data_IF_034113638760
#
_entry.id   IF_034113638760
#
_cell.length_a   1.000
_cell.length_b   1.000
_cell.length_c   1.000
_cell.angle_alpha   90.00
_cell.angle_beta   90.00
_cell.angle_gamma   90.00
#
_symmetry.space_group_name_H-M   'P 1'
#
loop_
_entity.id
_entity.type
_entity.pdbx_description
1 polymer ?
#
# COMPACT_ATOMS: atom_id res chain seq x y z
N UNK A 1 3.62 -0.59 7.45
CA UNK A 1 3.63 0.92 7.51
C UNK A 1 5.11 1.18 7.46
N UNK A 2 5.67 1.15 8.35
CA UNK A 2 6.99 1.55 8.55
C UNK A 2 8.29 0.79 7.97
N UNK A 3 8.11 -0.59 7.74
CA UNK A 3 8.91 -1.50 6.61
C UNK A 3 9.14 -0.59 5.34
N UNK A 4 8.21 0.68 4.84
CA UNK A 4 8.67 0.88 3.84
C UNK A 4 9.76 2.15 3.75
N UNK A 5 10.58 2.03 4.68
CA UNK A 5 11.79 2.94 4.91
C UNK A 5 12.76 1.95 5.60
N UNK A 6 12.94 0.75 4.78
CA UNK A 6 14.15 0.14 5.45
C UNK A 6 13.65 -0.67 6.88
N UNK A 7 13.24 -0.29 7.44
CA UNK A 7 12.74 -0.83 9.09
C UNK A 7 12.20 -1.87 9.20
N UNK A 8 12.37 -2.75 10.18
CA UNK A 8 12.02 -4.24 10.55
C UNK A 8 11.17 -3.72 11.33
N UNK A 9 9.46 -3.88 11.78
CA UNK A 9 8.69 -3.59 12.16
C UNK A 9 7.44 -4.59 11.91
N UNK A 10 6.38 -4.48 12.81
CA UNK A 10 5.08 -5.71 12.69
C UNK A 10 4.38 -5.44 14.06
N UNK A 11 3.45 -5.60 14.20
CA UNK A 11 2.22 -5.68 14.99
C UNK A 11 2.10 -6.78 15.87
N UNK A 12 2.37 -6.60 17.36
CA UNK A 12 2.62 -7.86 18.10
C UNK A 12 1.61 -7.94 19.04
N UNK A 13 0.78 -8.93 19.29
CA UNK A 13 -0.26 -8.80 20.37
C UNK A 13 -0.09 -8.34 21.24
N UNK A 14 -0.99 -7.00 22.15
CA UNK A 14 -0.88 -5.76 22.44
C UNK A 14 -1.08 -6.19 23.81
N UNK A 15 -0.45 -6.79 25.04
CA UNK A 15 -0.84 -6.91 26.04
C UNK A 15 0.83 -8.10 26.79
N UNK A 16 1.04 -8.71 26.11
CA UNK A 16 1.99 -9.95 26.50
C UNK A 16 3.52 -9.41 26.05
N UNK A 17 3.37 -9.46 24.32
CA UNK A 17 4.54 -9.62 23.71
C UNK A 17 5.04 -7.91 23.50
N UNK A 18 4.51 -7.56 23.62
CA UNK A 18 5.00 -6.01 23.59
C UNK A 18 5.92 -5.32 24.95
N UNK A 19 4.57 -5.60 26.03
CA UNK A 19 5.01 -5.48 27.64
C UNK A 19 6.28 -6.02 27.86
N UNK A 20 6.45 -7.34 27.26
CA UNK A 20 7.85 -8.09 27.63
C UNK A 20 8.81 -7.29 27.38
N UNK A 21 8.35 -7.48 26.02
CA UNK A 21 9.67 -6.60 24.87
C UNK A 21 9.92 -5.15 25.34
N UNK A 22 9.57 -4.22 26.41
CA UNK A 22 9.45 -2.84 27.16
C UNK A 22 10.51 -3.26 28.04
N UNK A 23 10.48 -4.66 28.52
CA UNK A 23 11.16 -5.38 29.83
C UNK A 23 12.60 -5.81 29.58
N UNK A 24 12.71 -5.56 28.27
CA UNK A 24 13.88 -6.25 28.09
C UNK A 24 14.27 -7.62 27.43
N UNK A 25 12.51 -8.57 27.43
CA UNK A 25 12.65 -9.58 26.88
C UNK A 25 12.49 -9.67 25.48
N UNK A 26 13.34 -10.83 25.17
CA UNK A 26 13.50 -10.80 23.31
C UNK A 26 12.27 -11.27 22.84
N UNK A 27 12.06 -10.86 21.53
CA UNK A 27 10.55 -11.24 20.63
C UNK A 27 11.07 -12.66 20.02
N UNK A 28 10.37 -13.86 20.43
CA UNK A 28 10.99 -14.91 20.01
C UNK A 28 9.84 -15.33 18.81
N UNK A 29 10.42 -15.67 17.35
CA UNK A 29 9.81 -15.96 16.13
C UNK A 29 10.46 -16.73 15.50
N UNK A 30 9.87 -18.13 15.32
CA UNK A 30 9.67 -19.02 13.92
C UNK A 30 10.70 -18.74 12.90
N UNK A 31 12.11 -19.34 12.39
CA UNK A 31 12.65 -18.75 11.05
C UNK A 31 11.35 -18.39 10.26
N UNK A 32 11.21 -17.30 9.55
CA UNK A 32 10.08 -16.68 8.88
C UNK A 32 10.78 -17.41 7.04
N UNK A 33 9.56 -18.06 6.65
CA UNK A 33 10.03 -18.42 4.99
C UNK A 33 9.74 -16.53 4.47
N UNK A 34 10.85 -16.47 3.12
CA UNK A 34 11.21 -15.50 2.47
C UNK A 34 10.60 -15.40 1.28
N UNK A 35 9.46 -14.88 0.93
CA UNK A 35 9.41 -14.14 -0.32
C UNK A 35 9.39 -13.28 -1.00
N UNK A 36 10.26 -13.31 -2.15
CA UNK A 36 10.71 -12.42 -3.06
C UNK A 36 9.62 -11.77 -3.83
N UNK A 37 9.45 -10.29 -3.72
CA UNK A 37 8.30 -10.27 -4.91
C UNK A 37 9.48 -9.08 -5.82
N UNK A 38 9.60 -9.12 -6.93
CA UNK A 38 10.33 -8.69 -8.22
C UNK A 38 9.15 -8.16 -8.96
N UNK A 39 9.98 -6.23 -9.03
CA UNK A 39 8.97 -5.26 -9.29
C UNK A 39 9.93 -4.92 -10.81
N UNK A 40 9.15 -4.71 -11.78
CA UNK A 40 9.45 -4.59 -13.08
C UNK A 40 8.74 -3.42 -13.46
N UNK A 41 9.11 -2.39 -14.48
CA UNK A 41 8.77 -1.39 -15.05
C UNK A 41 8.36 -0.50 -14.63
N UNK A 42 7.31 0.19 -15.00
CA UNK A 42 6.93 1.87 -14.21
C UNK A 42 5.28 1.70 -14.19
N UNK A 43 5.07 2.61 -12.42
CA UNK A 43 3.46 2.85 -13.20
C UNK A 43 3.26 3.73 -13.78
N UNK A 44 2.34 3.48 -15.01
CA UNK A 44 1.66 4.27 -15.54
C UNK A 44 1.12 5.65 -14.89
N UNK A 45 0.90 6.81 -15.30
CA UNK A 45 0.78 7.90 -15.15
C UNK A 45 -0.76 7.71 -14.91
N UNK A 46 -1.36 8.59 -13.94
CA UNK A 46 -2.84 8.44 -13.34
C UNK A 46 -3.32 7.31 -12.13
N UNK A 47 -2.36 5.97 -12.51
CA UNK A 47 -2.25 5.34 -11.19
C UNK A 47 -1.78 5.90 -9.64
N UNK A 48 -2.66 5.39 -8.80
CA UNK A 48 -2.46 5.96 -7.48
C UNK A 48 -1.40 4.79 -6.70
N UNK A 49 -1.40 5.06 -5.40
CA UNK A 49 -0.40 3.99 -4.11
C UNK A 49 -1.43 2.95 -4.04
N UNK A 50 -2.45 3.33 -4.22
CA UNK A 50 -3.46 2.36 -3.40
C UNK A 50 -4.30 1.06 -4.86
N UNK A 51 -3.96 2.12 -6.20
CA UNK A 51 -4.03 0.87 -6.87
C UNK A 51 -3.16 -0.07 -6.80
N UNK A 52 -1.71 0.35 -6.84
CA UNK A 52 -0.57 -0.48 -6.63
C UNK A 52 -0.85 -1.57 -5.37
N UNK A 53 -1.09 -1.17 -4.27
CA UNK A 53 -1.48 -1.77 -3.03
C UNK A 53 -2.47 -3.15 -3.33
N UNK A 54 -3.95 -2.40 -3.79
CA UNK A 54 -4.81 -3.60 -3.47
C UNK A 54 -4.48 -4.83 -5.35
N UNK A 55 -3.41 -4.40 -5.93
CA UNK A 55 -3.55 -5.34 -6.99
C UNK A 55 -2.62 -6.38 -6.34
N UNK A 56 -0.83 -5.80 -5.82
CA UNK A 56 -0.32 -6.87 -4.76
C UNK A 56 -0.73 -7.09 -3.27
N UNK A 57 -2.36 -6.58 -2.76
CA UNK A 57 -2.94 -7.07 -2.04
C UNK A 57 -3.84 -8.49 -2.55
N UNK A 58 -4.25 -8.36 -4.21
CA UNK A 58 -4.48 -9.53 -4.49
C UNK A 58 -3.60 -11.00 -4.75
N UNK A 59 -2.21 -10.60 -5.66
CA UNK A 59 -1.43 -11.96 -6.00
C UNK A 59 -0.92 -12.12 -4.54
N UNK A 60 -0.68 -11.39 -3.55
CA UNK A 60 0.32 -11.88 -2.43
C UNK A 60 -0.92 -13.12 -1.42
N UNK A 61 -2.07 -12.52 -1.23
CA UNK A 61 -3.50 -13.53 -1.01
C UNK A 61 -3.44 -14.72 -1.42
N UNK A 62 -3.70 -14.45 -3.16
CA UNK A 62 -3.20 -15.55 -3.83
C UNK A 62 -2.36 -16.76 -3.30
N UNK A 63 -1.38 -16.67 -3.53
CA UNK A 63 -0.16 -17.12 -3.01
C UNK A 63 -0.12 -17.40 -1.34
N UNK A 64 -0.53 -16.95 -0.59
CA UNK A 64 -1.09 -17.53 1.07
C UNK A 64 0.52 -17.19 1.37
N UNK A 65 0.99 -15.58 1.77
CA UNK A 65 2.10 -15.46 2.27
C UNK A 65 1.59 -15.69 4.10
N UNK A 66 1.03 -16.31 4.59
CA UNK A 66 0.63 -16.16 5.78
C UNK A 66 1.60 -16.70 6.66
N UNK A 67 2.15 -16.13 7.55
CA UNK A 67 3.28 -16.16 8.34
C UNK A 67 4.43 -15.87 8.01
N UNK A 68 4.37 -15.27 6.34
CA UNK A 68 5.80 -15.34 5.73
C UNK A 68 6.65 -13.51 5.90
N UNK A 69 7.57 -13.77 5.43
CA UNK A 69 8.14 -12.24 5.37
C UNK A 69 8.15 -11.97 3.70
N UNK A 70 7.41 -10.90 3.13
CA UNK A 70 7.68 -10.39 2.11
C UNK A 70 8.52 -9.56 1.79
N UNK A 71 9.95 -9.89 1.09
CA UNK A 71 10.52 -8.82 0.56
C UNK A 71 10.63 -8.03 -1.23
N UNK A 72 10.43 -6.74 -1.05
CA UNK A 72 10.35 -6.25 -2.59
C UNK A 72 11.83 -5.81 -3.22
N UNK A 73 11.90 -6.91 -4.51
CA UNK A 73 13.48 -6.51 -4.79
C UNK A 73 13.06 -6.30 -6.63
N UNK A 74 14.18 -5.74 -7.33
CA UNK A 74 14.14 -5.37 -8.73
C UNK A 74 14.23 -3.98 -8.89
N UNK A 75 14.81 -3.61 -10.63
CA UNK A 75 14.80 -2.37 -11.04
C UNK A 75 12.95 -1.68 -10.54
N UNK A 76 12.11 -2.03 -10.75
CA UNK A 76 10.85 -1.53 -9.91
C UNK A 76 10.42 -0.83 -8.92
N UNK A 77 11.98 -1.06 -7.85
CA UNK A 77 11.84 -0.38 -6.65
C UNK A 77 11.86 0.98 -6.59
N UNK A 78 13.05 0.85 -7.04
CA UNK A 78 13.84 2.46 -7.44
C UNK A 78 12.76 3.47 -7.76
N UNK A 79 11.95 2.82 -8.86
CA UNK A 79 10.89 3.84 -9.70
C UNK A 79 9.58 4.01 -8.24
N UNK A 80 9.40 3.22 -7.27
CA UNK A 80 8.29 3.51 -6.48
C UNK A 80 8.61 4.49 -5.99
N UNK A 81 7.64 6.23 -5.42
CA UNK A 81 7.78 6.75 -4.34
C UNK A 81 7.47 6.39 -2.80
N UNK A 82 8.05 6.56 -2.00
CA UNK A 82 7.75 6.15 -0.33
C UNK A 82 5.84 6.10 0.10
N UNK A 83 5.49 6.44 -0.80
CA UNK A 83 4.08 6.55 -0.37
C UNK A 83 3.46 5.47 -1.21
N UNK A 84 3.45 5.13 -2.04
CA UNK A 84 3.74 3.62 -2.62
C UNK A 84 3.89 2.84 -1.65
N UNK A 85 5.54 2.55 -1.47
CA UNK A 85 6.18 1.57 -0.39
C UNK A 85 5.13 1.91 0.69
N UNK A 86 4.57 2.63 1.54
CA UNK A 86 4.10 2.67 2.43
C UNK A 86 2.95 1.97 2.54
N UNK A 87 2.28 2.21 1.09
CA UNK A 87 0.49 2.09 1.05
C UNK A 87 0.80 0.77 1.02
N UNK A 88 1.60 -0.35 0.26
CA UNK A 88 1.47 -1.46 0.40
C UNK A 88 2.01 -2.18 1.75
N UNK A 89 3.25 -1.55 1.96
CA UNK A 89 3.50 -2.10 3.61
C UNK A 89 2.53 -1.81 5.06
N UNK A 90 1.50 -1.03 4.58
CA UNK A 90 0.66 -0.71 5.11
C UNK A 90 -0.36 -1.39 5.51
N UNK A 91 -0.91 -2.57 4.14
CA UNK A 91 -1.91 -3.34 3.84
C UNK A 91 -0.93 -5.05 4.14
N UNK A 92 -0.45 -5.10 5.07
CA UNK A 92 0.58 -6.43 5.17
C UNK A 92 -0.38 -7.39 5.87
N UNK A 93 -1.56 -6.96 6.82
CA UNK A 93 -2.11 -7.66 7.33
C UNK A 93 -3.47 -7.95 6.57
N UNK A 94 -3.51 -7.29 5.64
CA UNK A 94 -5.01 -7.68 4.86
C UNK A 94 -4.50 -9.18 3.88
N UNK A 95 -3.05 -9.51 3.31
CA UNK A 95 -2.85 -10.51 2.86
C UNK A 95 -2.12 -11.34 3.98
N UNK A 96 -1.83 -11.51 4.75
CA UNK A 96 -1.66 -12.27 6.20
C UNK A 96 -0.26 -12.34 6.59
N UNK A 97 0.70 -11.60 5.80
CA UNK A 97 2.59 -11.26 6.26
C UNK A 97 2.48 -10.84 7.42
N UNK A 98 3.79 -11.22 8.07
CA UNK A 98 4.36 -10.90 9.26
C UNK A 98 4.79 -9.53 9.07
N UNK A 99 5.45 -9.15 7.85
CA UNK A 99 6.18 -8.18 7.77
C UNK A 99 6.20 -8.25 6.10
N UNK A 100 5.98 -7.15 5.64
CA UNK A 100 6.63 -6.54 4.03
C UNK A 100 7.83 -5.49 3.97
N UNK A 101 8.66 -5.57 3.81
CA UNK A 101 9.68 -4.57 3.54
C UNK A 101 10.55 -4.18 2.25
N UNK A 102 10.49 -3.11 1.80
CA UNK A 102 11.42 -2.50 1.48
C UNK A 102 12.66 -2.38 1.41
N UNK A 103 13.28 -2.61 0.73
CA UNK A 103 15.03 -2.21 1.19
C UNK A 103 15.61 -0.53 1.31
N UNK A 104 16.33 -0.31 2.27
CA UNK A 104 16.60 1.50 1.92
C UNK A 104 17.78 1.59 1.12
N UNK A 105 16.95 2.59 0.16
CA UNK A 105 17.80 3.06 -0.81
C UNK A 105 17.81 4.69 -0.60
N UNK A 106 18.39 5.46 -1.58
CA UNK A 106 18.02 6.89 -2.27
C UNK A 106 16.41 7.73 -1.74
N UNK A 107 15.92 6.53 -2.24
CA UNK A 107 14.30 7.87 -2.06
C UNK A 107 14.15 7.84 -0.37
N UNK A 108 14.41 6.62 0.08
CA UNK A 108 14.35 6.23 1.80
C UNK A 108 15.54 8.00 2.54
N UNK A 109 16.58 7.52 1.43
CA UNK A 109 17.26 8.87 2.32
C UNK A 109 16.57 10.21 2.01
N UNK A 110 16.22 10.59 0.86
CA UNK A 110 15.55 11.77 0.57
C UNK A 110 14.05 12.50 1.52
N UNK A 111 13.57 10.90 1.69
CA UNK A 111 11.95 11.27 2.59
C UNK A 111 12.91 11.26 4.01
N UNK A 112 13.67 10.97 4.58
CA UNK A 112 14.26 11.68 6.01
C UNK A 112 14.96 13.01 5.18
N UNK A 113 15.47 13.21 4.90
CA UNK A 113 15.79 14.78 4.45
C UNK A 113 14.66 15.57 4.79
N UNK A 114 13.46 15.04 3.39
CA UNK A 114 12.05 16.16 3.53
C UNK A 114 11.70 15.83 5.10
N UNK A 115 11.71 14.87 5.59
CA UNK A 115 10.49 14.98 6.99
C UNK A 115 11.49 15.64 8.03
N UNK A 116 12.76 16.44 7.83
CA UNK A 116 13.24 17.61 8.58
C UNK A 116 14.79 16.93 9.49
N UNK A 117 15.20 15.69 9.19
CA UNK A 117 15.99 14.87 10.01
C UNK A 117 17.54 15.55 9.49
N UNK A 118 17.87 16.18 10.55
CA UNK A 118 19.81 16.57 10.25
C UNK A 118 20.45 15.76 9.13
N UNK A 119 20.93 16.38 8.31
CA UNK A 119 21.70 16.13 7.22
C UNK A 119 23.44 15.17 7.51
N UNK A 120 23.84 15.64 8.84
CA UNK A 120 24.65 14.74 9.71
C UNK A 120 24.32 13.12 9.74
N UNK A 121 22.55 13.12 10.53
CA UNK A 121 22.38 11.62 10.59
C UNK A 121 21.80 11.20 9.67
N UNK A 122 21.75 11.71 7.97
CA UNK A 122 21.09 10.92 7.39
C UNK A 122 22.27 10.88 6.59
N UNK A 123 23.27 10.99 6.92
CA UNK A 123 24.76 10.31 6.25
C UNK A 123 25.31 9.68 6.99
N UNK A 124 25.19 9.53 8.44
CA UNK A 124 25.72 8.32 9.43
C UNK A 124 25.13 7.32 8.61
N UNK A 125 23.25 7.09 8.77
CA UNK A 125 22.72 6.13 8.44
C UNK A 125 23.01 5.39 6.80
N UNK A 126 23.42 6.40 6.05
CA UNK A 126 23.10 6.31 4.41
C UNK A 126 24.96 5.68 4.75
N UNK A 127 26.09 5.64 5.37
CA UNK A 127 27.57 4.99 5.06
C UNK A 127 27.27 3.78 6.02
N UNK A 128 26.65 4.06 7.48
CA UNK A 128 25.92 2.42 8.05
C UNK A 128 25.30 1.50 7.54
N UNK A 129 24.28 1.70 6.63
CA UNK A 129 23.82 0.82 5.69
C UNK A 129 24.54 0.00 4.42
N UNK A 130 24.99 1.13 4.19
CA UNK A 130 26.59 0.49 2.91
C UNK A 130 27.62 0.34 3.10
N UNK A 131 27.99 0.53 4.32
CA UNK A 131 29.08 -0.23 5.11
C UNK A 131 28.56 -1.75 5.33
N UNK A 132 27.31 -2.06 6.04
CA UNK A 132 26.85 -3.17 6.34
C UNK A 132 26.16 -3.90 4.94
N UNK A 133 25.77 -3.35 4.20
CA UNK A 133 25.80 -4.38 2.66
C UNK A 133 24.15 -3.90 3.21
N UNK A 134 23.58 -3.77 3.77
CA UNK A 134 22.15 -3.22 3.24
C UNK A 134 21.44 -2.14 2.64
N UNK A 135 22.23 -1.67 2.13
CA UNK A 135 21.77 -0.92 1.15
C UNK A 135 21.13 -1.21 -0.31
N UNK A 136 20.04 -0.92 -0.82
CA UNK A 136 19.69 -1.50 -2.31
C UNK A 136 20.22 -0.49 -2.97
N UNK A 137 20.97 -1.28 -3.93
CA UNK A 137 21.26 -0.99 -5.45
C UNK A 137 21.14 -1.73 -6.32
N UNK A 138 21.15 -1.15 -7.40
CA UNK A 138 20.69 -1.94 -8.91
C UNK A 138 21.66 -2.75 -9.61
N UNK A 139 23.21 -2.52 -8.93
CA UNK A 139 23.61 -3.78 -9.48
C UNK A 139 23.72 -4.32 -8.42
N UNK A 140 23.41 -4.70 -7.39
CA UNK A 140 23.63 -5.59 -6.29
C UNK A 140 22.81 -6.92 -6.70
N UNK A 141 23.48 -8.57 -6.52
CA UNK A 141 22.24 -9.44 -7.15
C UNK A 141 21.18 -9.99 -6.06
N UNK A 142 20.19 -10.22 -6.73
CA UNK A 142 19.18 -10.30 -5.84
C UNK A 142 19.39 -11.47 -4.72
N UNK A 143 18.89 -11.09 -3.04
CA UNK A 143 18.90 -11.82 -1.98
C UNK A 143 18.45 -13.15 -2.80
N UNK A 144 18.41 -14.27 -1.77
CA UNK A 144 17.98 -15.79 -2.26
C UNK A 144 16.68 -15.72 -1.48
N UNK A 145 15.62 -15.72 -2.23
CA UNK A 145 14.06 -16.13 -1.63
C UNK A 145 13.96 -17.44 -1.77
N UNK A 146 13.06 -17.58 -0.96
CA UNK A 146 12.48 -19.59 -1.04
C UNK A 146 11.61 -18.92 -1.98
N UNK A 147 10.75 -18.16 -2.30
CA UNK A 147 9.47 -17.78 -3.16
C UNK A 147 9.90 -16.50 -4.11
N UNK A 148 10.01 -16.26 -5.41
CA UNK A 148 10.01 -15.12 -6.21
C UNK A 148 8.77 -15.33 -6.92
N UNK A 149 7.95 -13.94 -6.81
CA UNK A 149 7.19 -13.43 -7.23
C UNK A 149 7.41 -12.41 -8.28
N UNK A 150 7.05 -12.55 -9.79
CA UNK A 150 7.20 -11.56 -11.12
C UNK A 150 6.02 -10.69 -10.98
N UNK A 151 6.28 -9.32 -10.76
CA UNK A 151 5.24 -8.78 -10.74
C UNK A 151 5.74 -7.29 -11.84
N UNK A 152 4.93 -7.03 -13.33
CA UNK A 152 4.90 -5.70 -14.09
C UNK A 152 4.74 -4.57 -13.33
N UNK A 153 4.76 -3.47 -12.96
CA UNK A 153 4.15 -2.32 -12.11
C UNK A 153 3.52 -1.82 -13.53
N UNK A 154 3.40 -2.28 -15.29
CA UNK A 154 2.99 -1.51 -16.04
C UNK A 154 1.39 -2.29 -16.25
N UNK A 155 1.41 -3.97 -15.14
CA UNK A 155 0.05 -4.68 -15.70
C UNK A 155 -0.74 -3.83 -14.83
N UNK A 156 -0.61 -2.93 -13.70
CA UNK A 156 -1.80 -2.03 -12.84
C UNK A 156 -2.49 -1.28 -13.51
N UNK A 157 -3.57 -1.52 -13.12
CA UNK A 157 -4.75 -0.53 -13.79
C UNK A 157 -5.99 -0.28 -12.24
N UNK A 158 -6.34 1.05 -12.97
CA UNK A 158 -7.28 1.60 -11.32
C UNK A 158 -8.42 0.58 -11.03
N UNK A 159 -8.36 0.33 -10.08
CA UNK A 159 -9.16 -0.57 -9.20
C UNK A 159 -9.62 -0.10 -8.13
N UNK A 160 -10.99 -0.83 -7.38
CA UNK A 160 -11.71 -0.76 -6.34
C UNK A 160 -11.81 -2.36 -5.60
N UNK A 161 -11.48 -2.23 -4.25
CA UNK A 161 -11.68 -3.35 -3.30
C UNK A 161 -13.26 -3.22 -3.06
N UNK A 162 -13.81 -4.51 -3.32
CA UNK A 162 -15.10 -4.59 -2.35
C UNK A 162 -15.39 -6.19 -3.42
N UNK A 163 -16.86 -5.93 -2.76
CA UNK A 163 -17.38 -5.28 -2.01
C UNK A 163 -17.58 -5.77 -0.34
N UNK A 164 -17.06 -6.48 0.13
CA UNK A 164 -17.22 -6.98 1.42
C UNK A 164 -15.27 -7.27 1.93
N UNK A 165 -14.72 -7.64 0.82
CA UNK A 165 -13.49 -8.07 1.67
C UNK A 165 -12.04 -7.19 0.57
N UNK A 166 -10.85 -6.68 1.39
CA UNK A 166 -9.89 -6.44 0.83
C UNK A 166 -9.11 -6.25 -0.48
N UNK A 167 -9.07 -7.53 -0.43
CA UNK A 167 -8.44 -8.60 -1.53
C UNK A 167 -9.53 -8.92 -2.56
N UNK A 168 -11.14 -8.37 -3.10
CA UNK A 168 -11.67 -8.46 -3.57
C UNK A 168 -11.20 -7.36 -4.96
N UNK A 169 -10.02 -7.37 -5.44
CA UNK A 169 -10.10 -6.45 -6.36
C UNK A 169 -10.65 -6.24 -7.83
N UNK A 170 -11.50 -5.13 -8.04
CA UNK A 170 -12.21 -5.55 -9.48
C UNK A 170 -11.60 -3.85 -10.02
N UNK A 171 -10.92 -4.27 -11.38
CA UNK A 171 -10.87 -2.92 -12.25
C UNK A 171 -12.55 -1.92 -12.54
N UNK A 172 -11.72 -0.62 -12.04
CA UNK A 172 -12.95 0.25 -12.25
C UNK A 172 -13.97 0.40 -13.10
N UNK A 173 -13.59 -0.15 -14.77
CA UNK A 173 -15.01 -0.36 -15.91
C UNK A 173 -15.62 -1.51 -15.13
N UNK A 174 -15.59 -2.67 -14.73
CA UNK A 174 -16.45 -3.71 -13.87
C UNK A 174 -16.89 -3.27 -12.82
N UNK A 175 -16.62 -1.95 -12.03
CA UNK A 175 -17.46 -1.89 -11.17
C UNK A 175 -18.85 -1.75 -11.06
N UNK A 176 -19.64 -1.32 -11.99
CA UNK A 176 -21.14 -1.07 -12.42
C UNK A 176 -22.19 -2.55 -12.41
N UNK A 177 -20.73 -3.47 -12.91
CA UNK A 177 -21.29 -4.48 -13.36
C UNK A 177 -21.17 -5.78 -12.12
N UNK A 178 -20.47 -5.77 -11.62
CA UNK A 178 -20.33 -6.09 -10.25
C UNK A 178 -20.88 -5.62 -9.09
N UNK A 179 -21.07 -4.70 -8.91
CA UNK A 179 -22.92 -4.01 -8.21
C UNK A 179 -24.17 -4.52 -8.91
N UNK A 180 -24.03 -4.96 -9.88
CA UNK A 180 -25.78 -5.06 -10.53
C UNK A 180 -25.70 -6.49 -9.99
N UNK A 181 -24.95 -7.34 -10.02
CA UNK A 181 -24.57 -8.85 -9.69
C UNK A 181 -24.88 -9.21 -8.44
N UNK A 182 -24.26 -8.11 -7.75
CA UNK A 182 -24.53 -8.36 -5.85
C UNK A 182 -25.69 -7.45 -5.59
N UNK A 183 -26.41 -6.74 -6.34
CA UNK A 183 -27.37 -5.97 -5.61
C UNK A 183 -28.76 -6.94 -5.76
N UNK A 184 -28.82 -7.64 -6.93
CA UNK A 184 -29.76 -8.85 -7.00
C UNK A 184 -31.03 -8.19 -7.94
N UNK A 185 -32.19 -8.24 -7.63
CA UNK A 185 -33.27 -7.08 -7.82
C UNK A 185 -33.02 -5.97 -7.27
N UNK A 186 -33.71 -4.97 -8.27
CA UNK A 186 -34.13 -3.36 -7.94
C UNK A 186 -34.69 -3.39 -7.12
N UNK A 187 -34.40 -2.86 -5.87
CA UNK A 187 -34.92 -2.48 -4.66
C UNK A 187 -35.64 -1.30 -5.35
N UNK A 188 -36.82 -0.95 -5.31
CA UNK A 188 -37.59 0.73 -6.10
C UNK A 188 -37.10 1.33 -5.47
N UNK A 189 -37.57 2.53 -6.33
CA UNK A 189 -36.88 3.87 -5.86
C UNK A 189 -37.58 4.28 -4.41
N UNK A 190 -36.70 3.93 -3.32
CA UNK A 190 -37.16 4.77 -1.88
C UNK A 190 -37.06 6.22 -2.20
N UNK A 191 -37.93 7.14 -1.33
CA UNK A 191 -37.58 8.64 -1.88
C UNK A 191 -37.48 9.14 -0.37
N UNK A 192 -36.03 9.25 -0.33
CA UNK A 192 -35.22 9.88 0.76
C UNK A 192 -35.12 11.75 0.14
N UNK A 193 -35.39 12.18 1.43
CA UNK A 193 -35.41 14.10 1.27
C UNK A 193 -35.94 14.09 0.21
N UNK A 194 -37.48 13.63 -0.78
CA UNK A 194 -37.97 14.28 -1.60
C UNK A 194 -36.93 14.09 -3.26
N UNK A 195 -36.20 13.24 -3.07
CA UNK A 195 -35.71 12.96 -4.54
C UNK A 195 -35.39 11.45 -3.85
N UNK A 196 -35.62 10.90 -5.58
CA UNK A 196 -35.88 8.70 -5.86
C UNK A 196 -34.45 8.68 -5.65
N UNK A 197 -33.67 7.83 -4.41
CA UNK A 197 -32.65 7.29 -3.97
C UNK A 197 -32.23 5.96 -5.26
N UNK A 198 -31.57 6.03 -6.35
CA UNK A 198 -31.16 5.07 -7.01
C UNK A 198 -30.46 3.86 -6.29
N UNK A 199 -30.49 2.26 -6.74
CA UNK A 199 -29.98 1.77 -6.20
C UNK A 199 -28.47 1.71 -6.67
N UNK A 200 -27.61 1.49 -5.21
CA UNK A 200 -26.04 2.18 -5.48
C UNK A 200 -25.74 3.50 -5.10
N UNK A 201 -26.63 4.01 -4.33
CA UNK A 201 -26.63 5.64 -3.99
C UNK A 201 -24.87 5.63 -2.94
N UNK A 202 -24.12 6.58 -3.51
CA UNK A 202 -22.89 6.90 -2.58
C UNK A 202 -23.68 7.55 -1.26
N UNK A 203 -23.85 7.15 -0.20
CA UNK A 203 -24.48 7.58 1.20
C UNK A 203 -22.90 8.14 2.15
N UNK A 204 -22.11 7.34 1.91
CA UNK A 204 -20.23 7.74 2.53
C UNK A 204 -19.25 7.97 1.60
N UNK A 205 -19.26 9.12 1.31
CA UNK A 205 -17.63 9.04 0.72
C UNK A 205 -16.79 9.57 1.91
N UNK A 206 -15.61 9.00 2.13
CA UNK A 206 -14.75 9.50 3.40
C UNK A 206 -13.12 9.14 2.67
N UNK A 207 -12.42 10.38 2.59
CA UNK A 207 -11.32 10.16 2.52
C UNK A 207 -10.30 10.23 3.73
N UNK A 208 -9.96 9.19 4.31
CA UNK A 208 -9.62 8.54 6.06
C UNK A 208 -8.45 7.95 5.31
N UNK A 209 -7.79 7.07 6.25
CA UNK A 209 -6.93 5.97 6.74
C UNK A 209 -5.54 6.54 6.39
N UNK A 210 -4.19 6.30 7.08
CA UNK A 210 -2.87 6.56 7.26
C UNK A 210 -2.14 5.79 6.09
N UNK A 211 -2.79 4.91 5.40
CA UNK A 211 -2.65 4.48 3.76
C UNK A 211 -2.96 5.45 2.82
N UNK A 212 -3.95 6.29 2.54
CA UNK A 212 -3.93 7.18 1.85
C UNK A 212 -3.41 8.77 2.41
N UNK A 213 -3.66 9.05 3.73
CA UNK A 213 -4.04 10.49 4.06
C UNK A 213 -1.89 10.95 4.66
N UNK A 214 -1.29 9.74 4.57
CA UNK A 214 0.43 9.76 4.71
C UNK A 214 0.85 10.35 3.16
N UNK A 215 0.22 10.31 2.02
CA UNK A 215 0.49 10.84 0.99
C UNK A 215 -0.16 11.81 0.02
N UNK A 216 1.01 13.01 0.37
CA UNK A 216 0.92 14.36 0.26
C UNK A 216 0.12 14.21 -1.18
N UNK A 217 0.44 13.45 -1.92
CA UNK A 217 0.64 13.79 -3.99
C UNK A 217 -0.94 13.29 -4.01
N UNK A 218 -1.46 12.07 -3.75
CA UNK A 218 -2.96 11.45 -3.21
C UNK A 218 -4.09 13.20 -2.76
N UNK A 219 -3.42 13.93 -1.67
CA UNK A 219 -4.53 15.05 -1.14
C UNK A 219 -3.98 16.06 -2.08
N UNK A 220 -3.11 16.30 -2.25
CA UNK A 220 -3.20 17.04 -3.59
C UNK A 220 -3.65 16.93 -4.38
N UNK A 221 -3.83 16.00 -4.97
CA UNK A 221 -4.38 15.58 -6.36
C UNK A 221 -5.97 15.35 -6.32
N UNK A 222 -6.56 15.25 -4.72
CA UNK A 222 -7.72 15.30 -4.52
C UNK A 222 -8.10 16.84 -4.22
N UNK A 223 -7.84 17.84 -3.77
CA UNK A 223 -8.03 19.21 -4.03
C UNK A 223 -7.94 19.94 -4.99
N UNK A 224 -6.76 19.35 -6.08
CA UNK A 224 -7.06 19.66 -7.64
C UNK A 224 -8.05 19.34 -8.73
N UNK A 225 -8.60 18.31 -8.11
CA UNK A 225 -9.79 17.33 -8.52
C UNK A 225 -10.91 17.87 -8.36
N UNK A 226 -11.20 18.24 -6.93
CA UNK A 226 -12.24 18.71 -6.38
C UNK A 226 -11.96 20.23 -6.89
N UNK A 227 -11.19 21.42 -7.41
CA UNK A 227 -10.91 22.60 -7.51
C UNK A 227 -11.40 22.73 -8.64
N UNK A 228 -11.18 21.99 -9.92
CA UNK A 228 -11.61 21.38 -11.22
C UNK A 228 -13.27 20.80 -11.47
N UNK A 229 -13.80 20.27 -10.67
CA UNK A 229 -15.20 19.91 -10.57
C UNK A 229 -15.82 21.74 -10.15
N UNK A 230 -15.39 22.16 -9.17
CA UNK A 230 -16.30 23.19 -8.66
C UNK A 230 -16.26 24.22 -10.02
N UNK A 231 -14.99 24.08 -10.38
CA UNK A 231 -15.09 25.57 -11.52
C UNK A 231 -16.20 24.81 -12.98
N UNK A 232 -16.17 23.52 -12.82
CA UNK A 232 -16.96 23.06 -13.43
C UNK A 232 -18.96 23.18 -13.41
N UNK A 233 -18.87 23.81 -11.98
CA UNK A 233 -20.02 24.12 -11.88
C UNK A 233 -20.65 22.53 -10.58
N UNK A 234 -19.51 21.89 -10.55
CA UNK A 234 -19.99 20.42 -10.35
C UNK A 234 -20.00 20.20 -8.49
N UNK A 235 -21.21 19.83 -8.02
CA UNK A 235 -21.71 19.76 -6.23
C UNK A 235 -21.78 18.10 -6.13
N UNK A 236 -21.46 18.01 -4.82
CA UNK A 236 -21.61 16.83 -4.12
C UNK A 236 -23.16 16.76 -3.72
N UNK A 237 -23.37 16.05 -3.95
CA UNK A 237 -25.59 15.92 -4.00
C UNK A 237 -25.36 15.73 -2.16
N UNK A 238 -26.18 16.64 -1.21
CA UNK A 238 -26.22 16.52 0.03
C UNK A 238 -26.95 14.92 0.51
#
# INVERSE_FOLDING_TARGET
MINALGVVGWGVGGRLEGQAAMLGEPVIIPYPDVVGVRLTGRLRQGLGATDHALTLTELLRATGVVNKFVEFCGDGVTTLGRAERAAVSNMAPEYGATRVCFPYDDETAAYLRLSGREEEHVRLVDAYLTAQGLKHTDDRPAPRYDQVLDLDLGSVEPSEAGPNLPHQRLPLSRVPASFRQAAGRPTGEVDVFGEPLPDGPVAIAAITSCTNTANPALIVQTGLLAQRAVQRGLIAKP
#
